data_IF_416213858391
#
_entry.id   IF_416213858391
#
_cell.length_a   1.000
_cell.length_b   1.000
_cell.length_c   1.000
_cell.angle_alpha   90.00
_cell.angle_beta   90.00
_cell.angle_gamma   90.00
#
_symmetry.space_group_name_H-M   'P 1'
#
loop_
_entity.id
_entity.type
_entity.pdbx_description
1 polymer ?
#
# COMPACT_ATOMS: atom_id res chain seq x y z
N UNK A 1 -26.46 -17.41 6.57
CA UNK A 1 -25.23 -16.61 5.56
C UNK A 1 -25.15 -15.13 5.99
N UNK A 2 -24.27 -14.64 6.62
CA UNK A 2 -24.62 -13.12 6.70
C UNK A 2 -23.59 -11.93 5.28
N UNK A 3 -24.60 -11.31 4.30
CA UNK A 3 -23.98 -10.42 3.83
C UNK A 3 -22.69 -10.01 3.84
N UNK A 4 -21.23 -10.71 3.51
CA UNK A 4 -20.52 -10.19 3.44
C UNK A 4 -19.96 -8.97 2.37
N UNK A 5 -20.86 -7.47 3.33
CA UNK A 5 -20.78 -6.55 2.60
C UNK A 5 -19.04 -6.56 1.44
N UNK A 6 -19.26 -6.39 0.15
CA UNK A 6 -18.91 -6.54 -0.82
C UNK A 6 -17.90 -5.31 -0.20
N UNK A 7 -16.36 -6.16 0.39
CA UNK A 7 -15.12 -4.69 0.07
C UNK A 7 -15.01 -3.57 -1.19
N UNK A 8 -14.89 -2.60 -0.95
CA UNK A 8 -14.82 -1.75 -2.12
C UNK A 8 -13.00 -1.65 -2.22
N UNK A 9 -12.71 -0.90 -3.36
CA UNK A 9 -11.44 -0.75 -3.96
C UNK A 9 -10.57 -0.53 -2.67
N UNK A 10 -11.20 0.29 -2.48
CA UNK A 10 -10.25 1.04 -1.21
C UNK A 10 -10.78 0.68 0.35
N UNK A 11 -11.02 -0.64 0.64
CA UNK A 11 -11.06 -1.43 1.60
C UNK A 11 -10.02 -2.20 1.21
N UNK A 12 -9.81 -2.86 0.07
CA UNK A 12 -9.18 -3.65 -0.54
C UNK A 12 -7.55 -3.02 -0.38
N UNK A 13 -7.53 -1.69 -0.46
CA UNK A 13 -5.99 -0.98 -0.95
C UNK A 13 -5.45 -0.95 0.68
N UNK A 14 -6.53 -0.62 1.56
CA UNK A 14 -6.05 -0.31 2.56
C UNK A 14 -5.76 -1.76 3.73
N UNK A 15 -6.66 -2.59 2.98
CA UNK A 15 -6.11 -3.94 3.81
C UNK A 15 -5.10 -4.49 3.45
N UNK A 16 -4.67 -4.73 2.04
CA UNK A 16 -2.95 -4.67 1.54
C UNK A 16 -2.39 -4.19 2.14
N UNK A 17 -2.12 -2.70 2.14
CA UNK A 17 -1.32 -1.92 3.22
C UNK A 17 -0.60 -2.74 4.54
N UNK A 18 -2.04 -2.95 5.14
CA UNK A 18 -1.75 -3.59 7.03
C UNK A 18 -1.31 -5.04 6.35
N UNK A 19 -1.51 -5.87 5.44
CA UNK A 19 -1.38 -7.36 5.28
C UNK A 19 0.42 -7.19 5.29
N UNK A 20 0.81 -6.41 4.51
CA UNK A 20 2.37 -5.72 4.96
C UNK A 20 2.82 -5.09 5.36
N UNK A 21 2.00 -4.29 6.21
CA UNK A 21 2.68 -4.10 7.38
C UNK A 21 2.44 -5.11 8.89
N UNK A 22 1.90 -5.83 8.62
CA UNK A 22 2.13 -6.83 9.53
C UNK A 22 2.78 -8.14 9.20
N UNK A 23 3.62 -8.07 7.61
CA UNK A 23 4.01 -9.42 7.49
C UNK A 23 3.39 -10.64 6.95
N UNK A 24 1.91 -10.10 6.81
CA UNK A 24 0.90 -11.15 6.66
C UNK A 24 0.49 -11.48 5.29
N UNK A 25 1.12 -12.55 4.83
CA UNK A 25 0.84 -13.13 3.47
C UNK A 25 -0.33 -13.48 3.03
N UNK A 26 -1.14 -13.92 3.96
CA UNK A 26 -2.25 -14.51 3.55
C UNK A 26 -3.02 -13.58 3.82
N UNK A 27 -3.49 -12.28 4.78
CA UNK A 27 -3.84 -11.17 4.78
C UNK A 27 -3.80 -10.42 3.41
N UNK A 28 -2.62 -10.38 3.01
CA UNK A 28 -1.82 -9.77 1.76
C UNK A 28 -2.76 -10.53 0.10
N UNK A 29 -2.75 -11.43 0.06
CA UNK A 29 -3.35 -12.31 -0.59
C UNK A 29 -5.29 -12.01 -0.56
N UNK A 30 -5.72 -12.68 0.50
CA UNK A 30 -7.17 -12.29 0.60
C UNK A 30 -7.82 -10.61 0.48
N UNK A 31 -6.85 -9.72 0.60
CA UNK A 31 -6.84 -8.30 0.28
C UNK A 31 -7.42 -8.37 -1.41
N UNK A 32 -6.89 -9.35 -2.56
CA UNK A 32 -6.36 -8.99 -3.75
C UNK A 32 -6.90 -10.00 -4.29
N UNK A 33 -7.79 -11.13 -3.80
CA UNK A 33 -8.34 -12.02 -4.67
C UNK A 33 -9.13 -11.84 -5.19
N UNK A 34 -9.48 -12.58 -5.99
CA UNK A 34 -11.01 -12.15 -7.17
C UNK A 34 -10.82 -10.96 -7.50
N UNK A 35 -9.80 -10.15 -7.62
CA UNK A 35 -10.02 -8.73 -8.30
C UNK A 35 -10.45 -8.15 -9.74
N UNK A 36 -11.04 -8.08 -10.21
CA UNK A 36 -11.34 -7.94 -11.89
C UNK A 36 -10.63 -6.85 -11.98
N UNK A 37 -10.68 -6.41 -13.78
CA UNK A 37 -9.64 -5.75 -14.13
C UNK A 37 -9.67 -4.39 -13.64
N UNK A 38 -11.19 -3.85 -13.56
CA UNK A 38 -11.24 -2.41 -13.54
C UNK A 38 -10.95 -2.40 -11.74
N UNK A 39 -11.38 -3.26 -10.76
CA UNK A 39 -11.15 -3.22 -9.49
C UNK A 39 -9.46 -3.36 -9.35
N UNK A 40 -8.82 -3.80 -10.19
CA UNK A 40 -7.11 -3.52 -10.49
C UNK A 40 -6.85 -2.12 -9.86
N UNK A 41 -7.54 -1.59 -11.26
CA UNK A 41 -7.09 0.32 -11.54
C UNK A 41 -7.61 0.75 -10.15
N UNK A 42 -8.98 0.68 -10.06
CA UNK A 42 -9.30 1.18 -8.92
C UNK A 42 -7.65 1.25 -7.47
N UNK A 43 -7.81 -0.10 -7.09
CA UNK A 43 -7.11 -0.63 -6.22
C UNK A 43 -5.24 0.26 -6.15
N UNK A 44 -4.97 0.76 -7.26
CA UNK A 44 -3.58 0.89 -7.94
C UNK A 44 -3.57 2.73 -7.72
N UNK A 45 -4.96 3.05 -7.98
CA UNK A 45 -5.11 4.35 -7.44
C UNK A 45 -5.47 5.01 -6.45
N UNK A 46 -5.96 4.05 -5.74
CA UNK A 46 -6.32 4.47 -3.85
C UNK A 46 -4.73 4.17 -3.21
N UNK A 47 -3.75 3.39 -3.98
CA UNK A 47 -2.39 3.02 -3.33
C UNK A 47 -2.00 4.27 -3.50
N UNK A 48 -1.85 4.73 -4.94
CA UNK A 48 -1.14 5.56 -5.44
C UNK A 48 -1.04 7.01 -4.42
N UNK A 49 -2.47 7.70 -4.66
CA UNK A 49 -2.74 8.68 -3.59
C UNK A 49 -2.46 8.88 -2.07
N UNK A 50 -2.60 6.93 -1.68
CA UNK A 50 -1.54 7.12 -0.49
C UNK A 50 -0.41 7.12 -0.31
N UNK A 51 0.03 6.51 -1.04
CA UNK A 51 2.18 6.58 -1.10
C UNK A 51 2.13 8.03 -0.94
N UNK A 52 1.61 8.84 -2.06
CA UNK A 52 2.07 10.57 -1.93
C UNK A 52 1.74 10.97 -0.73
N UNK A 53 0.55 10.75 -0.04
CA UNK A 53 -0.16 11.26 1.29
C UNK A 53 1.64 10.95 1.92
N UNK A 54 1.55 9.70 1.99
CA UNK A 54 2.90 9.58 2.95
C UNK A 54 3.90 10.27 2.69
N UNK A 55 4.69 10.27 1.78
CA UNK A 55 5.73 10.51 0.77
C UNK A 55 5.81 12.15 1.52
N UNK A 56 4.61 12.82 1.11
CA UNK A 56 4.40 14.49 1.33
C UNK A 56 4.39 14.86 3.17
N UNK A 57 3.91 14.13 3.47
CA UNK A 57 3.92 13.78 5.46
C UNK A 57 5.12 13.83 5.68
N UNK A 58 5.99 12.63 5.18
CA UNK A 58 7.64 12.11 5.52
C UNK A 58 8.34 13.60 5.27
N UNK A 59 8.22 14.19 3.97
CA UNK A 59 8.38 15.65 3.89
C UNK A 59 8.55 16.65 4.94
N UNK A 60 7.26 16.80 5.16
CA UNK A 60 7.01 17.96 6.08
C UNK A 60 7.34 17.53 7.25
N UNK A 61 7.40 16.32 7.86
CA UNK A 61 8.02 16.10 9.22
C UNK A 61 9.56 16.20 9.24
N UNK A 62 10.31 16.18 8.52
CA UNK A 62 11.77 16.64 8.03
C UNK A 62 12.09 15.18 8.64
N UNK A 63 11.44 14.15 9.12
CA UNK A 63 11.96 12.73 9.62
C UNK A 63 12.93 12.19 8.11
N UNK A 64 14.11 12.48 7.99
CA UNK A 64 15.32 11.97 7.13
C UNK A 64 15.11 10.29 7.89
N UNK A 65 14.97 9.46 6.53
CA UNK A 65 15.13 8.36 6.52
C UNK A 65 16.51 7.60 5.95
N UNK A 66 17.54 6.65 6.89
CA UNK A 66 18.85 6.25 6.48
C UNK A 66 17.95 4.88 5.48
N UNK A 67 19.12 5.49 4.30
CA UNK A 67 18.65 4.85 2.80
C UNK A 67 18.96 3.00 3.06
N UNK A 68 20.00 2.58 3.88
CA UNK A 68 19.96 1.23 4.33
C UNK A 68 18.78 0.55 5.07
N UNK A 69 18.70 1.29 6.16
CA UNK A 69 17.06 0.80 6.97
C UNK A 69 16.00 0.66 6.05
N UNK A 70 15.72 1.70 4.86
CA UNK A 70 14.81 1.46 4.19
C UNK A 70 14.79 0.61 3.29
N UNK A 71 16.27 -0.01 2.80
CA UNK A 71 16.60 -1.24 1.82
C UNK A 71 15.58 -2.57 2.53
N UNK A 72 16.55 -2.65 4.06
CA UNK A 72 16.17 -3.60 4.73
C UNK A 72 14.94 -3.94 5.05
N UNK A 73 14.04 -2.54 5.69
CA UNK A 73 12.59 -2.78 5.55
C UNK A 73 11.96 -3.12 4.96
N UNK A 74 12.14 -2.64 3.43
CA UNK A 74 11.40 -2.96 1.71
C UNK A 74 11.52 -4.72 1.59
N UNK A 75 12.83 -4.89 2.10
CA UNK A 75 13.01 -6.47 1.61
C UNK A 75 12.46 -7.34 3.06
N UNK A 76 11.96 -6.89 4.57
CA UNK A 76 11.50 -7.44 5.11
C UNK A 76 9.64 -7.84 4.88
N UNK A 77 9.48 -6.14 4.56
CA UNK A 77 7.98 -6.20 4.12
C UNK A 77 7.88 -7.05 2.95
N UNK A 78 8.23 -7.35 1.97
CA UNK A 78 8.48 -7.10 0.38
C UNK A 78 8.32 -8.87 0.62
N UNK A 79 9.06 -9.84 1.91
CA UNK A 79 8.83 -11.24 1.60
C UNK A 79 7.34 -11.54 2.01
N UNK A 80 6.27 -11.04 2.29
CA UNK A 80 4.90 -11.12 2.37
C UNK A 80 4.16 -11.03 1.08
N UNK A 81 5.16 -10.01 0.04
CA UNK A 81 4.64 -10.61 -1.23
C UNK A 81 3.85 -11.99 -2.09
N UNK A 82 2.78 -12.51 -2.95
CA UNK A 82 3.18 -14.03 -3.67
C UNK A 82 4.67 -13.93 -3.89
N UNK A 83 5.19 -15.51 -4.25
CA UNK A 83 5.97 -15.51 -4.91
C UNK A 83 6.84 -15.19 -6.55
N UNK A 84 5.61 -15.17 -7.12
CA UNK A 84 5.75 -14.40 -8.25
C UNK A 84 6.15 -12.58 -8.56
N UNK A 85 5.72 -12.53 -7.26
CA UNK A 85 5.58 -10.45 -7.45
C UNK A 85 6.92 -10.78 -6.23
N UNK A 86 7.58 -11.68 -5.16
CA UNK A 86 8.38 -11.10 -4.27
C UNK A 86 9.78 -10.43 -5.03
N UNK A 87 10.33 -11.13 -5.77
CA UNK A 87 12.00 -10.38 -6.48
C UNK A 87 11.45 -9.56 -7.20
N UNK A 88 10.31 -8.96 -8.08
CA UNK A 88 10.15 -7.82 -8.39
C UNK A 88 9.79 -6.71 -7.80
N UNK A 89 9.28 -7.12 -6.88
CA UNK A 89 8.97 -5.98 -5.74
C UNK A 89 10.12 -5.49 -4.86
N UNK A 90 11.00 -6.78 -4.27
CA UNK A 90 12.28 -6.46 -3.82
C UNK A 90 13.15 -5.38 -4.81
N UNK A 91 13.41 -5.82 -6.43
CA UNK A 91 13.93 -5.39 -6.78
C UNK A 91 13.29 -3.75 -7.25
N UNK A 92 12.30 -3.46 -7.20
CA UNK A 92 11.39 -2.32 -7.57
C UNK A 92 11.74 -1.09 -6.37
N UNK A 93 11.73 -1.65 -5.16
CA UNK A 93 12.03 -0.96 -3.93
C UNK A 93 13.37 -0.71 -3.65
N UNK A 94 14.13 -1.38 -4.09
CA UNK A 94 15.80 -1.31 -4.03
C UNK A 94 16.18 0.01 -4.97
N UNK A 95 15.85 -0.27 -6.10
CA UNK A 95 15.64 1.52 -7.60
C UNK A 95 14.95 2.43 -6.87
N UNK A 96 14.05 1.86 -6.38
CA UNK A 96 13.28 3.46 -5.29
C UNK A 96 14.04 4.00 -4.51
N UNK A 97 14.74 3.35 -3.59
CA UNK A 97 15.75 3.54 -2.57
C UNK A 97 16.75 4.50 -3.02
N UNK A 98 17.18 4.03 -4.07
CA UNK A 98 18.71 4.00 -4.80
C UNK A 98 18.33 5.43 -5.73
N UNK A 99 17.33 5.91 -5.61
CA UNK A 99 16.58 6.98 -6.69
C UNK A 99 16.51 6.82 -7.92
N UNK A 100 16.57 5.47 -8.75
CA UNK A 100 16.45 5.09 -9.71
C UNK A 100 15.19 4.98 -10.35
N UNK A 101 14.35 6.18 -10.85
CA UNK A 101 13.10 6.52 -11.18
C UNK A 101 13.27 5.46 -12.86
N UNK A 102 14.51 5.36 -13.44
CA UNK A 102 14.42 4.61 -14.73
C UNK A 102 13.61 2.75 -14.64
N UNK A 103 14.71 2.03 -13.33
CA UNK A 103 14.37 0.97 -12.88
C UNK A 103 13.01 0.97 -12.43
N UNK A 104 12.36 1.89 -11.32
CA UNK A 104 10.95 1.58 -11.04
C UNK A 104 10.14 1.48 -12.34
N UNK A 105 9.80 2.29 -12.64
CA UNK A 105 9.33 3.23 -14.06
C UNK A 105 9.21 1.33 -14.85
N UNK A 106 10.04 1.32 -15.51
CA UNK A 106 10.36 -0.10 -16.31
C UNK A 106 10.06 -1.15 -15.40
N UNK A 107 10.03 -1.84 -14.17
CA UNK A 107 9.68 -2.73 -13.37
C UNK A 107 7.84 -2.10 -13.38
N UNK A 108 7.44 -0.88 -12.68
CA UNK A 108 6.10 -0.71 -12.80
C UNK A 108 5.24 -0.77 -13.78
N UNK A 109 5.53 -0.73 -14.87
CA UNK A 109 5.11 -0.40 -16.30
C UNK A 109 4.48 -1.56 -16.83
N UNK A 110 5.25 -2.82 -16.50
CA UNK A 110 4.99 -3.98 -17.22
C UNK A 110 3.73 -4.67 -16.62
N UNK A 111 3.26 -4.81 -15.55
CA UNK A 111 2.34 -5.37 -14.51
C UNK A 111 1.56 -4.43 -13.68
N UNK A 112 0.11 -4.22 -13.80
CA UNK A 112 -0.74 -3.63 -13.33
C UNK A 112 -0.49 -4.17 -11.72
N UNK A 113 -0.65 -5.97 -11.52
CA UNK A 113 -0.41 -6.47 -10.03
C UNK A 113 0.79 -5.91 -9.35
N UNK A 114 2.13 -6.18 -10.26
CA UNK A 114 3.23 -6.04 -9.47
C UNK A 114 3.28 -4.99 -9.30
N UNK A 115 3.00 -3.31 -10.16
CA UNK A 115 2.52 -1.85 -9.66
C UNK A 115 1.77 -1.78 -8.10
N UNK A 116 0.61 -2.73 -8.22
CA UNK A 116 -0.02 -2.71 -6.82
C UNK A 116 0.63 -3.17 -5.98
N UNK A 117 1.21 -4.35 -5.76
CA UNK A 117 2.27 -4.51 -4.62
C UNK A 117 3.57 -3.87 -4.53
N UNK A 118 4.24 -3.60 -5.49
CA UNK A 118 5.39 -2.32 -5.54
C UNK A 118 4.71 -0.91 -4.09
N UNK A 119 3.73 -0.62 -5.01
CA UNK A 119 3.02 0.49 -4.19
C UNK A 119 2.71 0.46 -2.95
N UNK A 120 2.02 -0.62 -2.40
CA UNK A 120 1.37 -1.43 -1.23
C UNK A 120 2.71 -1.52 -0.22
N UNK A 121 3.62 -1.81 -0.83
CA UNK A 121 4.77 -1.91 -0.01
C UNK A 121 5.64 -0.88 0.03
N UNK A 122 5.65 0.23 -0.57
CA UNK A 122 6.66 1.65 -0.51
C UNK A 122 5.49 1.99 0.71
N UNK A 123 4.36 2.25 0.45
CA UNK A 123 3.02 2.92 1.48
C UNK A 123 3.57 2.54 2.69
N UNK A 124 3.64 1.37 3.12
CA UNK A 124 3.50 -0.02 4.44
C UNK A 124 5.06 0.58 4.92
N UNK A 125 6.22 0.69 4.11
CA UNK A 125 7.55 0.76 4.68
C UNK A 125 8.03 2.25 5.15
N UNK A 126 7.00 3.12 4.30
CA UNK A 126 7.35 4.71 4.87
C UNK A 126 6.06 4.80 5.76
N UNK A 127 5.14 4.39 5.77
CA UNK A 127 4.37 4.47 7.23
C UNK A 127 5.03 3.76 8.60
N UNK A 128 5.21 2.98 8.53
CA UNK A 128 6.28 2.15 9.29
C UNK A 128 7.37 3.03 9.62
N UNK A 129 8.41 3.75 8.65
CA UNK A 129 9.09 4.40 8.95
C UNK A 129 9.22 5.74 9.87
N UNK A 130 7.64 6.27 9.66
CA UNK A 130 7.49 7.90 10.01
C UNK A 130 6.55 7.51 11.62
N UNK A 131 5.58 6.63 11.44
CA UNK A 131 4.77 6.17 12.99
C UNK A 131 5.19 4.95 13.71
N UNK A 132 6.15 3.95 13.06
CA UNK A 132 6.09 2.86 13.50
C UNK A 132 4.91 1.97 13.38
N UNK A 133 5.13 0.83 13.79
CA UNK A 133 3.96 -0.54 13.48
C UNK A 133 2.89 0.14 14.23
N UNK A 134 2.61 0.39 15.45
CA UNK A 134 1.33 0.49 16.13
C UNK A 134 0.61 1.80 15.73
N UNK A 135 1.43 3.29 15.18
CA UNK A 135 0.55 4.39 14.85
C UNK A 135 0.70 4.60 13.43
N UNK A 136 1.25 3.56 12.68
CA UNK A 136 0.85 3.56 11.23
C UNK A 136 -0.36 3.02 11.02
N UNK A 137 -0.97 1.67 12.13
CA UNK A 137 -2.02 0.98 11.59
C UNK A 137 -3.08 1.74 12.58
N UNK A 138 -3.17 2.48 13.49
CA UNK A 138 -3.76 3.69 13.69
C UNK A 138 -4.55 4.06 12.74
N UNK A 139 -3.50 5.35 11.93
CA UNK A 139 -3.51 5.77 11.28
C UNK A 139 -4.36 5.16 10.09
N UNK A 140 -4.62 4.08 9.63
CA UNK A 140 -5.07 3.52 8.57
C UNK A 140 -6.53 2.82 8.85
N UNK A 141 -6.47 2.67 10.25
CA UNK A 141 -7.78 2.30 10.89
C UNK A 141 -8.50 3.94 11.02
N UNK A 142 -7.99 4.67 11.62
CA UNK A 142 -8.49 6.62 11.39
C UNK A 142 -8.75 7.05 10.03
N UNK A 143 -8.08 6.30 9.15
CA UNK A 143 -8.77 6.52 7.58
C UNK A 143 -9.66 6.07 6.90
N UNK A 144 -9.83 5.08 7.10
CA UNK A 144 -10.90 3.76 6.84
C UNK A 144 -12.19 4.26 7.63
N UNK A 145 -12.37 4.65 9.06
CA UNK A 145 -13.11 5.29 9.65
C UNK A 145 -13.79 6.13 9.27
N UNK A 146 -12.75 7.47 9.40
CA UNK A 146 -13.29 9.01 8.73
C UNK A 146 -13.71 8.82 6.92
N UNK A 147 -12.96 7.94 6.18
CA UNK A 147 -13.92 7.86 5.19
C UNK A 147 -15.27 7.20 5.13
N UNK A 148 -15.44 6.31 5.59
CA UNK A 148 -16.94 5.26 5.83
C UNK A 148 -17.85 6.41 6.39
N UNK A 149 -17.46 7.38 7.64
CA UNK A 149 -18.44 7.92 7.58
C UNK A 149 -18.62 9.31 7.05
N UNK A 150 -17.88 10.26 6.59
CA UNK A 150 -17.86 10.93 4.93
C UNK A 150 -18.85 9.84 3.66
N UNK A 151 -18.85 8.82 3.32
CA UNK A 151 -19.76 8.09 2.55
C UNK A 151 -21.17 7.90 3.49
N UNK A 152 -21.30 7.96 4.39
CA UNK A 152 -22.65 7.60 4.85
C UNK A 152 -23.21 8.70 5.37
N UNK A 153 -22.55 9.82 5.25
CA UNK A 153 -22.74 11.66 5.82
C UNK A 153 -23.27 11.89 4.65
N UNK A 154 -23.27 10.99 3.27
CA UNK A 154 -23.97 12.04 1.93
C UNK A 154 -25.60 12.50 2.43
N UNK A 155 -26.21 13.49 2.35
CA UNK A 155 -27.24 13.34 2.25
C UNK A 155 -28.07 13.26 0.90
N UNK A 156 -28.77 12.48 1.26
CA UNK A 156 -29.66 11.41 -0.40
C UNK A 156 -30.71 12.73 -0.74
N UNK A 157 -30.16 13.23 -1.46
CA UNK A 157 -30.70 14.61 -2.24
C UNK A 157 -30.58 15.69 -2.71
N UNK A 158 -30.06 15.58 -3.84
CA UNK A 158 -30.84 17.53 -4.59
C UNK A 158 -31.20 16.32 -6.19
#
# INVERSE_FOLDING_TARGET
>A
MRDAAHKTSRDRAVDVVRGYANQDAIAVQEALDGLDAGNWTEVYAVLSGLLRSTISIMELSGKRCELGQLVRRSDEVAAAAPPHHEFAVAEATRAWARGDQSAMRALSGQDLPGAVHMTAVGAAVLGLELWGRTGFLEVLNELHQTVTALVNDRPSGV
#
